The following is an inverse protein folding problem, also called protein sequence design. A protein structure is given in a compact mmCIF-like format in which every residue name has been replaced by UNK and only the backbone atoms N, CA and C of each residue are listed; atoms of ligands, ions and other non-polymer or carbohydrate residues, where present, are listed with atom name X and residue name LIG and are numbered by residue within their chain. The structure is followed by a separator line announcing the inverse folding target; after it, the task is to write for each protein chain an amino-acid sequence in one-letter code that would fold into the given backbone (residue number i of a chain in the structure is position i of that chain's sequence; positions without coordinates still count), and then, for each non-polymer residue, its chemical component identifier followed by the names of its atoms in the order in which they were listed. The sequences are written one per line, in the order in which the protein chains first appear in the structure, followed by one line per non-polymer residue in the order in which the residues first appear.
data_IF_047085066006
#
_entry.id   IF_047085066006
#
_cell.length_a   1.000
_cell.length_b   1.000
_cell.length_c   1.000
_cell.angle_alpha   90.00
_cell.angle_beta   90.00
_cell.angle_gamma   90.00
#
_symmetry.space_group_name_H-M   'P 1'
#
loop_
_entity.id
_entity.type
_entity.pdbx_description
1 polymer ?
#
# COMPACT_ATOMS: atom_id res chain seq x y z
N UNK A 1 19.55 61.74 -16.42
CA UNK A 1 18.04 60.56 -16.84
C UNK A 1 18.25 59.64 -18.27
N UNK A 2 18.75 59.53 -19.25
CA UNK A 2 19.57 58.75 -19.91
C UNK A 2 20.85 58.14 -19.41
N UNK A 3 21.59 58.27 -18.57
CA UNK A 3 22.37 57.54 -17.96
C UNK A 3 21.55 56.59 -17.12
N UNK A 4 20.93 56.96 -16.15
CA UNK A 4 20.32 56.01 -15.21
C UNK A 4 19.03 55.44 -15.87
N UNK A 5 18.29 55.65 -16.94
CA UNK A 5 17.86 54.41 -17.65
C UNK A 5 18.29 53.30 -18.62
N UNK A 6 19.35 53.85 -18.80
CA UNK A 6 20.28 52.59 -19.36
C UNK A 6 21.18 52.03 -18.31
N UNK A 7 21.34 52.24 -17.50
CA UNK A 7 21.90 51.75 -16.09
C UNK A 7 20.75 50.46 -15.45
N UNK A 8 20.17 50.85 -15.48
CA UNK A 8 18.60 50.00 -15.03
C UNK A 8 18.24 48.89 -15.96
N UNK A 9 18.44 49.41 -17.10
CA UNK A 9 18.41 48.08 -18.27
C UNK A 9 19.59 47.39 -18.29
N UNK A 10 20.78 48.26 -18.59
CA UNK A 10 21.50 46.89 -18.35
C UNK A 10 22.08 46.17 -16.77
N UNK A 11 21.57 47.07 -15.75
CA UNK A 11 21.07 45.94 -15.05
C UNK A 11 19.98 44.34 -14.73
N UNK A 12 19.35 44.68 -15.49
CA UNK A 12 17.76 44.26 -15.59
C UNK A 12 18.14 43.39 -16.29
N UNK A 13 18.76 43.08 -17.14
CA UNK A 13 19.48 42.14 -18.63
C UNK A 13 20.85 41.58 -17.37
N UNK A 14 21.71 41.48 -17.35
CA UNK A 14 22.40 40.98 -15.98
C UNK A 14 22.00 40.38 -15.59
N UNK A 15 20.81 40.55 -14.82
CA UNK A 15 19.57 40.04 -13.90
C UNK A 15 18.80 38.70 -14.54
N UNK A 16 18.78 39.08 -15.91
CA UNK A 16 17.86 37.65 -16.48
C UNK A 16 18.96 37.28 -16.91
N UNK A 17 20.48 37.68 -17.04
CA UNK A 17 21.43 36.44 -17.35
C UNK A 17 22.18 35.76 -16.68
N UNK A 18 22.01 36.06 -15.07
CA UNK A 18 22.83 35.17 -14.44
C UNK A 18 21.22 34.37 -13.42
N UNK A 19 20.26 34.39 -14.02
CA UNK A 19 19.12 33.78 -13.68
C UNK A 19 18.73 32.32 -14.23
N UNK A 20 19.22 31.90 -15.42
CA UNK A 20 19.56 30.93 -15.68
C UNK A 20 20.79 30.05 -15.37
N UNK A 21 21.88 30.70 -14.79
CA UNK A 21 23.07 30.21 -14.41
C UNK A 21 22.54 29.68 -13.04
N UNK A 22 21.50 30.34 -12.25
CA UNK A 22 21.31 30.25 -10.92
C UNK A 22 20.25 29.00 -11.15
N UNK A 23 19.50 28.79 -11.82
CA UNK A 23 18.62 27.36 -12.07
C UNK A 23 19.48 26.41 -12.07
N UNK A 24 20.67 26.50 -13.05
CA UNK A 24 21.69 25.44 -13.66
C UNK A 24 22.06 24.68 -12.22
N UNK A 25 22.92 25.67 -11.44
CA UNK A 25 23.45 25.75 -10.49
C UNK A 25 22.36 24.59 -9.24
N UNK A 26 20.82 24.85 -9.19
CA UNK A 26 20.29 24.45 -8.28
C UNK A 26 19.54 22.86 -8.99
N UNK A 27 19.55 22.82 -10.23
CA UNK A 27 19.30 21.21 -11.46
C UNK A 27 20.77 20.36 -10.75
N UNK A 28 21.58 20.91 -11.00
CA UNK A 28 23.09 19.91 -10.73
C UNK A 28 23.23 19.49 -9.67
N UNK A 29 22.78 20.62 -8.57
CA UNK A 29 23.10 20.04 -6.88
C UNK A 29 21.71 18.98 -6.56
N UNK A 30 20.71 19.34 -7.43
CA UNK A 30 19.90 18.36 -7.14
C UNK A 30 19.84 16.95 -7.76
N UNK A 31 20.85 17.18 -8.90
CA UNK A 31 20.80 15.76 -9.74
C UNK A 31 21.96 14.96 -9.11
N UNK A 32 23.25 15.86 -8.25
CA UNK A 32 24.46 15.44 -7.61
C UNK A 32 23.72 14.66 -6.45
N UNK A 33 22.84 15.10 -5.42
CA UNK A 33 22.44 14.45 -4.49
C UNK A 33 21.66 13.55 -4.17
N UNK A 34 20.62 13.42 -5.77
CA UNK A 34 19.95 12.00 -6.50
C UNK A 34 21.04 11.37 -7.01
N UNK A 35 22.21 11.31 -7.29
CA UNK A 35 23.23 10.62 -7.94
C UNK A 35 24.01 10.12 -6.16
N UNK A 36 24.41 10.15 -4.96
CA UNK A 36 25.08 10.29 -4.17
C UNK A 36 23.81 9.44 -2.76
N UNK A 37 22.34 9.83 -2.96
CA UNK A 37 21.03 8.87 -2.62
C UNK A 37 21.43 7.30 -3.81
N UNK A 38 21.12 7.61 -4.54
CA UNK A 38 21.48 6.18 -5.65
C UNK A 38 22.84 5.53 -5.35
N UNK A 39 23.79 5.98 -5.00
CA UNK A 39 25.00 5.52 -4.28
C UNK A 39 24.74 4.67 -3.44
N UNK A 40 24.42 5.21 -2.18
CA UNK A 40 24.29 5.02 -0.70
C UNK A 40 23.05 4.01 -0.74
N UNK A 41 22.43 4.07 -1.93
CA UNK A 41 21.13 2.49 -2.00
C UNK A 41 21.95 1.41 -2.52
N UNK A 42 22.81 1.38 -4.08
CA UNK A 42 23.59 0.51 -4.03
C UNK A 42 24.07 -0.19 -3.51
N UNK A 43 25.08 0.74 -2.21
CA UNK A 43 25.96 -0.05 -1.35
C UNK A 43 25.11 -0.54 -0.17
N UNK A 44 23.80 -0.41 0.35
CA UNK A 44 23.40 -1.29 1.04
C UNK A 44 22.76 -2.50 0.51
N UNK A 45 22.25 -2.71 -0.75
CA UNK A 45 22.26 -3.78 -1.87
C UNK A 45 22.96 -4.90 -1.72
N UNK A 46 24.32 -4.32 -1.90
CA UNK A 46 25.94 -4.74 -1.69
C UNK A 46 26.19 -5.86 -0.40
N UNK A 47 25.69 -5.00 0.85
CA UNK A 47 25.72 -5.54 2.19
C UNK A 47 25.29 -7.15 1.96
N UNK A 48 24.04 -7.23 1.32
CA UNK A 48 23.14 -8.52 1.57
C UNK A 48 24.20 -9.22 0.96
N UNK A 49 25.08 -9.42 -0.17
CA UNK A 49 25.56 -10.26 -0.47
C UNK A 49 26.96 -10.88 0.27
N UNK A 50 26.94 -10.52 1.71
CA UNK A 50 28.12 -10.83 2.35
C UNK A 50 27.51 -12.14 2.82
N UNK A 51 28.35 -13.15 3.20
CA UNK A 51 28.21 -14.82 3.38
C UNK A 51 28.86 -14.33 4.64
N UNK A 52 28.89 -13.05 5.47
CA UNK A 52 28.99 -13.33 7.26
C UNK A 52 27.89 -13.71 7.82
N UNK A 53 27.34 -13.90 8.80
CA UNK A 53 26.35 -14.27 9.56
C UNK A 53 25.54 -13.01 10.26
N UNK A 54 26.11 -12.09 10.79
CA UNK A 54 26.51 -11.26 11.07
C UNK A 54 25.92 -9.50 10.88
N UNK A 55 26.41 -9.81 9.22
CA UNK A 55 26.11 -8.91 8.65
C UNK A 55 24.72 -9.07 7.75
N UNK A 56 24.37 -10.29 7.99
CA UNK A 56 23.27 -10.57 7.31
C UNK A 56 22.04 -10.56 8.22
N UNK A 57 22.32 -10.67 9.67
CA UNK A 57 21.29 -10.18 10.42
C UNK A 57 20.79 -8.93 10.25
N UNK A 58 21.75 -7.66 10.45
CA UNK A 58 21.83 -6.47 10.49
C UNK A 58 21.19 -5.81 9.42
N UNK A 59 21.60 -6.59 8.02
CA UNK A 59 20.53 -6.38 6.94
C UNK A 59 19.18 -6.44 6.98
N UNK A 60 19.19 -7.46 7.82
CA UNK A 60 17.24 -8.21 7.68
C UNK A 60 16.85 -7.13 8.74
N UNK A 61 17.30 -6.55 9.77
CA UNK A 61 16.80 -5.55 10.74
C UNK A 61 16.92 -3.88 9.89
N UNK A 62 17.48 -3.68 9.23
CA UNK A 62 17.27 -2.30 8.34
C UNK A 62 16.22 -2.40 7.03
N UNK A 63 16.21 -3.60 6.58
CA UNK A 63 15.05 -3.88 5.82
C UNK A 63 13.45 -4.00 6.85
N UNK A 64 13.62 -4.40 7.49
CA UNK A 64 12.31 -4.49 8.44
C UNK A 64 11.96 -3.16 9.04
N UNK A 65 13.28 -1.99 9.44
CA UNK A 65 13.14 -1.07 9.70
C UNK A 65 12.94 0.09 8.42
N UNK A 66 13.00 -0.09 7.38
CA UNK A 66 12.79 0.58 5.87
C UNK A 66 11.12 0.18 5.76
N UNK A 67 10.86 -0.96 6.06
CA UNK A 67 9.21 -1.36 5.65
C UNK A 67 8.44 -0.54 6.81
N UNK A 68 9.08 -1.03 7.85
CA UNK A 68 8.26 -0.43 8.98
C UNK A 68 7.86 1.35 9.25
N UNK A 69 8.91 2.03 8.70
CA UNK A 69 9.08 3.48 8.16
C UNK A 69 8.36 3.97 7.26
N UNK A 70 8.35 2.68 6.02
CA UNK A 70 7.02 3.64 4.63
C UNK A 70 5.82 3.24 5.44
N UNK A 71 5.58 1.99 6.42
CA UNK A 71 4.19 1.82 6.87
C UNK A 71 3.58 3.13 7.71
N UNK A 72 4.59 3.49 8.57
CA UNK A 72 4.44 4.97 9.40
C UNK A 72 3.94 6.00 8.40
N UNK A 73 4.79 6.08 7.89
CA UNK A 73 4.17 7.20 6.91
C UNK A 73 3.28 7.09 6.22
N UNK A 74 2.84 5.96 5.54
CA UNK A 74 1.48 5.63 4.73
C UNK A 74 0.21 6.21 6.15
N UNK A 75 0.91 5.59 7.29
CA UNK A 75 -0.46 5.47 8.16
C UNK A 75 -0.72 7.07 8.93
N UNK A 76 0.28 8.11 8.25
CA UNK A 76 0.58 9.48 8.93
C UNK A 76 0.89 9.78 10.00
N UNK A 77 1.70 8.77 10.90
CA UNK A 77 3.00 8.95 12.04
C UNK A 77 4.06 9.27 11.31
N UNK A 78 4.29 10.37 10.84
CA UNK A 78 5.50 11.13 10.43
C UNK A 78 6.63 10.95 11.49
N UNK A 79 6.53 11.68 12.71
CA UNK A 79 6.95 11.70 13.47
C UNK A 79 7.84 11.01 13.81
N UNK A 80 6.85 9.92 14.08
CA UNK A 80 7.82 8.51 14.52
C UNK A 80 8.23 8.01 13.60
N UNK A 81 8.01 7.70 12.17
CA UNK A 81 8.35 7.56 11.14
C UNK A 81 9.95 7.99 10.91
N UNK A 82 10.27 9.27 11.33
CA UNK A 82 11.53 10.42 11.02
C UNK A 82 12.04 9.96 11.86
N UNK A 83 11.72 9.49 13.40
CA UNK A 83 12.52 9.36 14.12
C UNK A 83 13.07 7.66 14.53
N UNK A 84 12.64 6.61 13.50
CA UNK A 84 13.08 5.34 13.51
C UNK A 84 13.99 5.45 12.57
N UNK A 85 13.76 6.39 11.36
CA UNK A 85 15.02 6.45 10.31
C UNK A 85 16.26 6.73 10.63
N UNK A 86 16.21 8.01 11.88
CA UNK A 86 17.54 8.22 12.43
C UNK A 86 18.35 7.44 13.16
N UNK A 87 17.45 6.47 13.99
CA UNK A 87 17.55 6.03 14.68
C UNK A 87 18.35 4.82 14.65
N UNK A 88 18.20 4.58 13.31
CA UNK A 88 18.21 3.04 12.48
C UNK A 88 19.49 3.50 11.39
N UNK A 89 19.36 4.93 11.27
CA UNK A 89 20.33 5.27 9.95
C UNK A 89 20.12 4.90 8.58
N UNK A 90 19.10 4.85 8.59
CA UNK A 90 18.30 4.44 6.96
C UNK A 90 17.57 6.04 6.36
N UNK A 91 18.01 6.86 6.81
CA UNK A 91 17.11 8.36 5.83
C UNK A 91 17.22 8.00 4.48
N UNK A 92 18.27 7.77 3.98
CA UNK A 92 18.82 7.81 2.69
C UNK A 92 18.16 6.64 1.84
N UNK A 93 17.72 5.22 2.75
CA UNK A 93 16.97 4.04 2.34
C UNK A 93 15.08 4.49 2.42
N UNK A 94 14.81 5.73 2.63
CA UNK A 94 13.34 5.90 2.60
C UNK A 94 12.68 7.12 2.29
N UNK A 95 11.78 7.44 1.99
CA UNK A 95 11.08 8.35 0.66
C UNK A 95 10.39 8.93 1.44
N UNK A 96 10.97 9.98 2.91
CA UNK A 96 10.35 10.66 3.87
C UNK A 96 9.73 12.22 3.03
N UNK A 97 10.77 12.71 2.55
CA UNK A 97 10.22 13.88 1.68
C UNK A 97 9.20 13.76 0.98
N UNK A 98 8.60 12.66 0.10
CA UNK A 98 7.58 12.39 -0.84
C UNK A 98 6.68 12.15 -0.05
N UNK A 99 6.42 11.54 1.16
CA UNK A 99 5.26 11.33 1.76
C UNK A 99 5.02 12.88 2.73
N UNK A 100 5.85 13.92 2.99
CA UNK A 100 5.95 15.10 3.52
C UNK A 100 4.85 15.96 2.85
N UNK A 101 5.41 15.86 1.26
CA UNK A 101 4.89 16.44 0.15
C UNK A 101 3.38 16.54 0.19
N UNK A 102 2.96 15.27 0.43
CA UNK A 102 1.66 14.56 -0.23
C UNK A 102 0.96 14.75 0.92
N UNK A 103 1.51 14.78 2.24
CA UNK A 103 0.89 15.24 3.40
C UNK A 103 0.20 16.24 3.45
N UNK A 104 0.75 17.67 3.17
CA UNK A 104 -0.09 18.87 2.74
C UNK A 104 -1.01 19.10 2.18
N UNK A 105 -1.12 18.25 1.08
CA UNK A 105 -2.39 18.06 0.29
C UNK A 105 -3.43 17.20 0.80
N UNK A 106 -2.97 16.11 1.45
CA UNK A 106 -4.03 15.45 2.60
C UNK A 106 -4.94 16.56 3.26
N UNK A 107 -4.14 17.02 4.43
CA UNK A 107 -4.63 18.07 4.94
C UNK A 107 -5.15 19.05 4.62
N UNK A 108 -4.90 19.50 3.63
CA UNK A 108 -5.83 20.54 2.52
C UNK A 108 -6.81 19.74 2.40
N UNK A 109 -7.19 18.88 1.77
CA UNK A 109 -8.03 18.32 1.44
C UNK A 109 -9.18 17.67 2.61
N UNK A 110 -8.41 17.39 3.96
CA UNK A 110 -9.13 17.61 5.18
C UNK A 110 -10.13 18.44 5.33
N UNK A 111 -9.22 19.53 5.77
CA UNK A 111 -9.67 21.32 5.38
C UNK A 111 -10.94 21.31 4.70
N UNK A 112 -11.30 20.13 3.44
CA UNK A 112 -12.14 20.90 2.39
C UNK A 112 -11.47 21.98 1.33
N UNK A 113 -10.24 22.04 1.16
CA UNK A 113 -9.63 22.59 0.53
C UNK A 113 -9.29 22.04 -0.90
N UNK A 114 -9.51 22.18 -1.53
CA UNK A 114 -9.31 21.47 -3.25
C UNK A 114 -7.61 22.40 -3.71
N UNK A 115 -7.24 23.58 -3.68
CA UNK A 115 -6.50 24.03 -4.45
C UNK A 115 -5.31 23.05 -4.18
N UNK A 116 -4.56 23.00 -3.22
CA UNK A 116 -3.22 22.95 -3.01
C UNK A 116 -3.53 20.86 -4.04
N UNK A 117 -4.58 20.10 -4.08
CA UNK A 117 -4.50 18.99 -4.70
C UNK A 117 -4.67 19.73 -6.08
N UNK A 118 -5.29 20.21 -6.83
CA UNK A 118 -5.53 20.69 -7.84
C UNK A 118 -3.87 21.41 -8.67
N UNK A 119 -3.32 22.06 -7.84
CA UNK A 119 -2.23 22.39 -8.12
C UNK A 119 -0.92 21.20 -8.51
N UNK A 120 -1.23 19.95 -7.23
CA UNK A 120 -0.79 18.77 -7.46
C UNK A 120 -0.80 18.23 -9.04
N UNK A 121 -2.29 18.30 -9.40
CA UNK A 121 -2.24 17.74 -10.17
C UNK A 121 -2.09 18.06 -11.84
N UNK A 122 -2.19 19.45 -11.83
CA UNK A 122 -1.34 20.27 -12.69
C UNK A 122 0.13 20.40 -12.53
N UNK A 123 0.98 20.49 -12.00
CA UNK A 123 2.25 19.99 -11.63
C UNK A 123 2.50 18.66 -12.57
N UNK A 124 1.89 17.70 -11.82
CA UNK A 124 2.35 16.70 -12.38
C UNK A 124 0.99 15.53 -13.78
N UNK A 125 0.90 16.80 -14.43
CA UNK A 125 -0.33 16.65 -15.62
C UNK A 125 0.45 15.44 -16.48
N UNK A 126 1.43 15.59 -16.92
CA UNK A 126 2.05 14.94 -18.16
C UNK A 126 2.38 13.51 -17.63
N UNK A 127 2.84 13.06 -16.22
CA UNK A 127 3.20 11.83 -15.65
C UNK A 127 1.61 11.15 -15.67
N UNK A 128 0.91 12.26 -14.88
CA UNK A 128 -0.57 11.53 -14.48
C UNK A 128 -1.52 10.93 -15.77
N UNK A 129 -1.29 11.46 -17.13
CA UNK A 129 -1.67 11.29 -18.63
C UNK A 129 -0.97 9.44 -18.93
N UNK A 130 0.44 9.58 -18.72
CA UNK A 130 0.99 8.57 -19.38
C UNK A 130 0.43 7.39 -18.33
N UNK A 131 0.56 7.34 -17.27
CA UNK A 131 -0.04 6.15 -16.56
C UNK A 131 -1.86 5.86 -17.12
N UNK A 132 -2.63 6.67 -17.12
CA UNK A 132 -4.06 6.33 -17.37
C UNK A 132 -3.94 5.49 -18.91
N UNK A 133 -3.02 5.67 -20.04
CA UNK A 133 -2.85 4.53 -21.25
C UNK A 133 -2.11 3.46 -20.67
N UNK A 134 -1.18 3.07 -19.57
CA UNK A 134 -1.08 1.73 -19.00
C UNK A 134 -2.51 0.79 -18.39
N UNK A 135 -3.68 1.42 -18.11
CA UNK A 135 -4.66 1.30 -17.81
C UNK A 135 -5.46 0.10 -18.78
N UNK A 136 -5.71 0.69 -19.69
CA UNK A 136 -6.83 0.47 -21.02
C UNK A 136 -6.32 -1.20 -21.53
N UNK A 137 -5.32 -1.70 -21.35
CA UNK A 137 -4.49 -2.61 -22.03
C UNK A 137 -4.89 -3.52 -20.62
N UNK A 138 -4.83 -3.41 -19.28
CA UNK A 138 -5.19 -4.84 -18.69
C UNK A 138 -6.45 -4.90 -17.75
N UNK A 139 -7.62 -3.79 -18.60
CA UNK A 139 -9.18 -4.28 -17.83
C UNK A 139 -9.78 -5.18 -18.87
N UNK A 140 -9.01 -5.49 -20.09
CA UNK A 140 -10.14 -6.14 -20.92
C UNK A 140 -10.14 -7.67 -20.96
N UNK A 141 -10.97 -8.05 -19.60
CA UNK A 141 -11.14 -9.36 -19.07
C UNK A 141 -10.85 -10.23 -20.27
N UNK A 142 -10.69 -11.76 -19.53
CA UNK A 142 -10.38 -12.73 -20.49
C UNK A 142 -11.59 -13.28 -20.45
N UNK A 143 -12.23 -13.16 -21.97
CA UNK A 143 -13.55 -13.99 -22.31
C UNK A 143 -13.15 -15.18 -23.17
N UNK A 144 -12.88 -16.32 -22.12
CA UNK A 144 -12.80 -18.01 -23.02
C UNK A 144 -13.59 -17.83 -24.23
N UNK A 145 -13.53 -17.99 -25.38
CA UNK A 145 -14.13 -18.87 -26.71
C UNK A 145 -13.16 -19.63 -27.35
N UNK A 146 -13.27 -20.71 -27.01
CA UNK A 146 -12.73 -21.40 -28.21
C UNK A 146 -13.82 -21.36 -29.55
N UNK A 147 -12.56 -21.65 -30.33
CA UNK A 147 -12.64 -21.82 -31.69
C UNK A 147 -11.47 -22.23 -32.65
N UNK A 148 -11.11 -23.54 -32.59
CA UNK A 148 -10.25 -23.79 -33.95
C UNK A 148 -9.57 -23.24 -35.27
N UNK A 149 -8.47 -22.96 -35.76
CA UNK A 149 -7.53 -22.79 -36.38
C UNK A 149 -7.88 -23.09 -37.99
N UNK A 150 -7.18 -21.95 -38.46
CA UNK A 150 -6.22 -21.66 -40.10
C UNK A 150 -6.58 -20.20 -40.67
N UNK A 151 -4.93 -20.25 -41.01
CA UNK A 151 -5.09 -18.77 -41.96
C UNK A 151 -3.76 -17.98 -42.06
N UNK A 152 -2.84 -17.81 -42.74
CA UNK A 152 -1.81 -17.59 -42.94
C UNK A 152 -1.86 -15.64 -42.82
N UNK A 153 -0.58 -15.15 -42.89
CA UNK A 153 -0.68 -13.26 -42.31
C UNK A 153 -0.76 -12.85 -43.96
N UNK A 154 -0.90 -11.69 -43.67
CA UNK A 154 -0.43 -11.08 -44.79
C UNK A 154 -0.68 -9.73 -44.14
N UNK A 155 0.57 -9.51 -44.50
CA UNK A 155 1.36 -7.63 -44.20
C UNK A 155 0.70 -6.51 -45.05
N UNK A 156 0.11 -5.46 -44.45
CA UNK A 156 0.25 -4.07 -44.94
C UNK A 156 -0.77 -3.60 -44.24
N UNK A 157 -1.01 -1.89 -43.57
CA UNK A 157 -0.35 -1.22 -43.89
C UNK A 157 -0.59 -0.15 -43.07
N UNK A 158 0.37 0.74 -42.91
CA UNK A 158 -0.03 1.75 -42.27
C UNK A 158 -1.19 2.70 -41.64
N UNK A 159 -0.52 3.02 -39.81
CA UNK A 159 -1.28 3.95 -39.58
C UNK A 159 -0.74 4.77 -38.62
N UNK A 160 -0.72 6.42 -39.45
CA UNK A 160 0.06 7.37 -39.21
C UNK A 160 -0.30 7.89 -37.73
N UNK A 161 0.26 8.22 -37.06
CA UNK A 161 0.05 8.80 -35.69
C UNK A 161 -0.51 10.61 -36.20
N UNK A 162 -1.36 10.73 -36.18
CA UNK A 162 -2.38 11.93 -36.42
C UNK A 162 -1.95 12.66 -34.63
N UNK A 163 -1.36 13.07 -34.94
CA UNK A 163 -1.08 14.13 -33.56
C UNK A 163 -2.09 15.36 -33.78
N UNK A 164 -3.61 14.64 -33.18
CA UNK A 164 -4.72 15.60 -32.83
C UNK A 164 -4.01 16.58 -31.67
N UNK A 165 -3.52 18.26 -32.20
CA UNK A 165 -3.57 19.09 -31.18
C UNK A 165 -5.12 19.21 -30.55
N UNK A 166 -5.29 18.06 -30.00
CA UNK A 166 -6.84 18.53 -29.00
C UNK A 166 -6.22 19.07 -27.39
N UNK A 167 -7.26 20.21 -26.86
CA UNK A 167 -6.77 20.77 -25.75
C UNK A 167 -6.92 19.49 -24.56
N UNK A 168 -6.15 20.00 -23.56
CA UNK A 168 -5.45 18.82 -22.41
C UNK A 168 -7.16 18.75 -21.44
N UNK A 169 -7.66 17.42 -21.83
CA UNK A 169 -8.44 16.48 -20.93
C UNK A 169 -7.98 16.41 -19.29
N UNK A 170 -9.10 16.51 -18.68
CA UNK A 170 -8.75 16.48 -17.22
C UNK A 170 -7.85 14.95 -16.68
N UNK A 171 -7.21 15.33 -15.94
CA UNK A 171 -7.18 13.94 -14.85
C UNK A 171 -7.85 13.46 -14.10
N UNK A 172 -8.58 12.01 -13.77
CA UNK A 172 -9.48 11.53 -13.56
C UNK A 172 -9.78 12.25 -11.76
N UNK A 173 -8.61 12.45 -11.37
CA UNK A 173 -8.45 12.94 -9.51
C UNK A 173 -8.94 14.42 -9.93
N UNK A 174 -7.99 15.46 -10.88
CA UNK A 174 -8.52 16.37 -11.06
C UNK A 174 -10.10 16.88 -11.36
N UNK A 175 -10.41 16.30 -12.64
CA UNK A 175 -12.14 16.01 -12.60
C UNK A 175 -13.22 15.60 -11.25
N UNK A 176 -12.71 14.65 -10.66
CA UNK A 176 -13.40 14.45 -8.98
C UNK A 176 -13.30 15.44 -8.07
N UNK A 177 -12.60 16.49 -7.58
CA UNK A 177 -12.03 17.43 -7.42
C UNK A 177 -13.08 18.92 -8.03
N UNK A 178 -13.04 19.31 -9.40
CA UNK A 178 -13.84 19.88 -9.81
C UNK A 178 -15.66 19.99 -10.03
N UNK A 179 -15.88 18.50 -9.72
CA UNK A 179 -16.96 18.04 -9.18
C UNK A 179 -17.12 18.02 -7.69
N UNK A 180 -16.58 18.08 -6.83
CA UNK A 180 -16.68 18.42 -5.40
C UNK A 180 -16.71 19.98 -5.18
N UNK A 181 -16.15 20.97 -6.11
CA UNK A 181 -16.25 22.30 -5.83
C UNK A 181 -17.44 22.93 -6.30
N UNK A 182 -18.10 21.85 -7.36
CA UNK A 182 -19.48 22.40 -7.67
C UNK A 182 -20.13 21.58 -6.92
N UNK A 183 -20.32 20.70 -6.06
CA UNK A 183 -21.07 20.45 -4.70
C UNK A 183 -20.46 21.14 -3.71
N UNK A 184 -19.56 21.61 -3.28
CA UNK A 184 -19.86 22.84 -2.47
C UNK A 184 -20.45 24.37 -2.60
N UNK A 185 -20.25 24.49 -4.10
CA UNK A 185 -21.58 26.06 -4.27
C UNK A 185 -22.81 25.43 -4.30
N UNK A 186 -23.50 24.21 -4.85
CA UNK A 186 -24.56 23.86 -4.11
C UNK A 186 -25.02 23.63 -2.86
N UNK A 187 -23.98 23.76 -2.07
CA UNK A 187 -24.21 23.51 -0.49
C UNK A 187 -24.08 24.80 -0.02
N UNK A 188 -24.07 25.94 -0.88
CA UNK A 188 -23.68 26.92 -0.69
C UNK A 188 -24.83 27.91 -0.57
N UNK A 189 -25.86 27.37 -1.61
CA UNK A 189 -27.10 27.72 -2.57
C UNK A 189 -26.52 28.64 -3.16
N UNK A 190 -25.44 28.55 -3.81
CA UNK A 190 -24.53 29.63 -5.22
C UNK A 190 -24.80 28.86 -6.35
N UNK A 191 -25.83 28.83 -6.92
CA UNK A 191 -26.72 28.21 -7.94
C UNK A 191 -25.84 28.59 -9.33
N UNK A 192 -25.64 30.11 -9.69
CA UNK A 192 -24.97 30.57 -10.81
C UNK A 192 -24.13 30.27 -10.91
N UNK A 193 -23.02 30.31 -9.55
CA UNK A 193 -21.14 30.07 -9.58
C UNK A 193 -21.32 28.64 -9.56
N UNK A 194 -21.94 28.01 -9.74
CA UNK A 194 -21.73 26.32 -10.11
C UNK A 194 -22.41 26.11 -11.64
N UNK A 195 -23.03 26.67 -11.39
CA UNK A 195 -22.99 26.84 -13.12
C UNK A 195 -21.74 27.42 -13.89
N UNK A 196 -21.61 29.03 -13.72
CA UNK A 196 -19.96 29.31 -14.05
C UNK A 196 -19.34 28.58 -14.00
N UNK A 197 -18.97 27.88 -13.12
CA UNK A 197 -18.33 26.80 -12.89
C UNK A 197 -17.77 25.39 -14.02
N UNK A 198 -19.47 24.58 -13.64
CA UNK A 198 -19.39 23.88 -15.03
C UNK A 198 -19.01 24.19 -16.22
N UNK A 199 -20.11 25.29 -16.76
CA UNK A 199 -19.36 25.73 -17.84
C UNK A 199 -17.84 25.87 -18.34
N UNK A 200 -17.03 26.25 -17.34
CA UNK A 200 -15.70 26.47 -17.37
C UNK A 200 -14.90 25.08 -17.47
N UNK A 201 -15.31 24.13 -16.43
CA UNK A 201 -14.68 23.15 -16.21
C UNK A 201 -14.66 21.95 -16.90
N UNK A 202 -16.20 21.93 -16.51
CA UNK A 202 -16.73 20.49 -17.90
C UNK A 202 -17.13 20.72 -18.98
N UNK A 203 -17.15 21.68 -19.81
CA UNK A 203 -16.47 22.06 -21.07
C UNK A 203 -16.18 20.93 -22.24
N UNK A 204 -15.48 20.12 -21.96
CA UNK A 204 -14.68 18.91 -22.32
C UNK A 204 -14.88 17.75 -22.17
N UNK A 205 -15.91 17.54 -21.16
CA UNK A 205 -16.65 16.03 -20.05
C UNK A 205 -17.10 15.06 -21.72
N UNK A 206 -16.04 14.45 -21.67
CA UNK A 206 -16.91 13.27 -22.77
C UNK A 206 -16.81 11.75 -22.50
N UNK A 207 -17.84 10.98 -23.00
CA UNK A 207 -18.00 9.28 -22.62
C UNK A 207 -18.71 9.40 -21.07
N UNK A 208 -17.88 8.80 -19.87
CA UNK A 208 -18.41 8.55 -18.53
C UNK A 208 -18.49 10.01 -17.95
N UNK A 209 -17.29 10.67 -18.55
CA UNK A 209 -17.44 12.14 -17.87
C UNK A 209 -18.73 12.88 -17.81
N UNK A 210 -19.08 12.85 -19.12
CA UNK A 210 -20.41 13.30 -19.31
C UNK A 210 -21.94 12.93 -18.51
N UNK A 211 -22.19 11.79 -18.18
CA UNK A 211 -22.94 10.85 -17.22
C UNK A 211 -22.88 11.46 -15.89
N UNK A 212 -21.68 11.60 -15.72
CA UNK A 212 -21.25 12.25 -14.25
C UNK A 212 -21.81 13.83 -14.01
N UNK A 213 -21.41 14.47 -15.34
CA UNK A 213 -21.89 16.01 -15.22
C UNK A 213 -23.56 16.08 -15.60
N UNK A 214 -24.15 14.97 -15.99
CA UNK A 214 -25.37 15.40 -16.25
C UNK A 214 -26.54 15.10 -14.60
N UNK A 215 -25.34 13.81 -14.04
CA UNK A 215 -26.26 13.74 -12.58
C UNK A 215 -25.71 14.72 -11.58
N UNK A 216 -24.49 15.56 -11.40
CA UNK A 216 -24.22 16.53 -10.45
C UNK A 216 -24.96 17.70 -11.21
N UNK A 217 -25.17 18.17 -12.26
CA UNK A 217 -25.87 19.09 -13.07
C UNK A 217 -27.75 18.96 -12.42
N UNK A 218 -27.44 17.59 -12.39
CA UNK A 218 -29.37 17.33 -11.62
C UNK A 218 -29.75 17.96 -10.25
N UNK A 219 -28.39 18.45 -9.85
CA UNK A 219 -28.71 18.92 -8.04
C UNK A 219 -28.99 20.10 -8.06
N UNK A 220 -29.07 21.18 -9.57
CA UNK A 220 -29.66 22.49 -9.38
C UNK A 220 -30.91 22.50 -9.05
N UNK A 221 -31.78 21.73 -9.73
CA UNK A 221 -32.86 20.99 -9.33
C UNK A 221 -33.57 21.12 -7.86
N UNK A 222 -32.65 20.42 -6.99
CA UNK A 222 -32.91 20.10 -5.30
C UNK A 222 -32.33 21.24 -4.42
N UNK A 223 -32.59 20.75 -3.00
CA UNK A 223 -32.17 21.79 -2.29
C UNK A 223 -31.07 20.65 -1.31
N UNK A 224 -29.77 21.43 -0.27
CA UNK A 224 -29.06 21.01 -0.26
C UNK A 224 -29.16 20.21 0.79
N UNK A 225 -30.45 19.65 1.28
CA UNK A 225 -30.85 19.26 2.63
C UNK A 225 -31.19 17.64 1.86
N UNK A 226 -31.37 17.69 0.47
CA UNK A 226 -32.32 16.70 -0.54
C UNK A 226 -31.82 15.11 0.37
N UNK A 227 -32.87 14.28 0.41
CA UNK A 227 -32.88 13.11 0.93
C UNK A 227 -32.72 12.40 -0.30
N UNK A 228 -33.57 12.72 -1.31
CA UNK A 228 -33.23 11.93 -2.78
C UNK A 228 -32.19 11.33 -3.23
N UNK A 229 -31.76 9.82 -3.72
CA UNK A 229 -31.29 9.95 -4.17
C UNK A 229 -30.69 9.52 -5.66
N UNK A 230 -29.85 9.79 -6.17
CA UNK A 230 -28.49 9.52 -5.91
C UNK A 230 -27.74 11.24 -5.29
N UNK A 231 -28.40 12.37 -5.05
CA UNK A 231 -28.25 13.14 -5.05
C UNK A 231 -27.54 13.57 -3.96
N UNK A 232 -28.46 12.69 -2.41
CA UNK A 232 -28.11 12.55 -1.07
C UNK A 232 -26.50 12.22 -0.82
N UNK A 233 -26.10 10.84 -1.81
CA UNK A 233 -25.43 10.32 -1.80
C UNK A 233 -24.06 11.58 -2.23
N UNK A 234 -24.44 12.23 -3.39
CA UNK A 234 -23.35 12.72 -3.61
C UNK A 234 -22.98 14.14 -2.73
N UNK A 235 -23.84 14.53 -1.84
CA UNK A 235 -23.19 15.64 -1.32
C UNK A 235 -23.13 14.63 0.63
N UNK A 236 -22.70 13.86 0.34
CA UNK A 236 -22.16 12.81 2.15
C UNK A 236 -20.85 13.23 1.96
N UNK A 237 -20.76 14.02 3.13
CA UNK A 237 -18.93 14.43 3.54
C UNK A 237 -17.84 12.96 2.89
N UNK A 238 -18.15 11.69 3.47
CA UNK A 238 -17.14 11.17 2.59
C UNK A 238 -16.70 11.04 1.22
N UNK A 239 -17.25 11.77 0.44
CA UNK A 239 -16.51 11.93 -1.02
C UNK A 239 -15.34 12.45 -0.56
N UNK A 240 -15.00 13.57 0.63
CA UNK A 240 -13.45 14.50 0.87
C UNK A 240 -12.53 12.98 1.73
N UNK A 241 -13.41 11.98 2.23
CA UNK A 241 -12.46 11.07 2.44
C UNK A 241 -12.06 10.00 1.26
N UNK A 242 -12.97 10.13 -0.21
CA UNK A 242 -13.12 9.35 -0.76
C UNK A 242 -11.41 10.17 -2.01
N UNK A 243 -11.80 11.13 -1.84
CA UNK A 243 -10.58 12.18 -2.72
C UNK A 243 -9.00 12.31 -2.08
N UNK A 244 -9.02 12.08 -0.62
CA UNK A 244 -7.89 11.63 0.14
C UNK A 244 -7.46 10.47 -0.44
N UNK A 245 -8.10 9.68 -0.47
CA UNK A 245 -7.93 8.19 -1.12
C UNK A 245 -7.50 7.84 -2.35
N UNK A 246 -8.11 8.77 -3.21
CA UNK A 246 -7.97 8.89 -4.93
C UNK A 246 -6.40 9.41 -5.05
N UNK A 247 -6.22 10.55 -4.09
CA UNK A 247 -5.28 11.28 -4.57
C UNK A 247 -3.84 10.25 -3.53
N UNK A 248 -4.02 10.12 -2.48
CA UNK A 248 -3.15 8.62 -2.45
C UNK A 248 -2.59 7.70 -3.62
N UNK A 249 -3.81 7.29 -4.18
CA UNK A 249 -3.38 6.30 -5.02
C UNK A 249 -2.69 7.11 -6.31
N UNK A 250 -3.02 7.95 -6.44
CA UNK A 250 -2.54 8.45 -7.87
C UNK A 250 -0.88 8.99 -7.47
N UNK A 251 -1.10 9.22 -6.24
CA UNK A 251 0.58 9.98 -5.53
C UNK A 251 1.24 8.17 -5.03
N UNK A 252 0.92 7.16 -5.02
CA UNK A 252 2.25 6.47 -4.72
C UNK A 252 1.81 5.90 -6.47
N UNK A 253 1.21 5.74 -7.35
CA UNK A 253 1.33 5.09 -8.30
C UNK A 253 2.46 6.26 -9.06
N UNK A 254 2.60 7.19 -9.19
CA UNK A 254 3.21 8.08 -9.52
C UNK A 254 4.40 8.11 -9.69
N UNK A 255 4.75 7.79 -8.19
CA UNK A 255 6.63 7.44 -7.30
C UNK A 255 6.63 6.10 -7.45
N UNK A 256 5.95 5.45 -8.18
CA UNK A 256 6.03 3.31 -8.47
C UNK A 256 5.88 2.82 -7.24
N UNK A 257 4.95 3.81 -5.97
CA UNK A 257 4.69 2.66 -4.94
C UNK A 257 3.70 1.94 -5.22
N UNK A 258 3.56 0.51 -4.23
CA UNK A 258 2.22 0.42 -4.28
C UNK A 258 1.02 0.56 -3.29
N UNK A 259 0.17 0.51 -3.91
CA UNK A 259 -1.31 1.18 -2.70
C UNK A 259 -1.06 0.11 -1.09
N UNK A 260 -0.55 -0.86 -1.19
CA UNK A 260 -0.10 -1.74 -0.05
C UNK A 260 0.63 -1.45 0.49
N UNK A 261 1.47 -1.49 2.25
CA UNK A 261 2.70 -0.65 2.26
C UNK A 261 3.48 -2.17 2.19
N UNK A 262 4.75 -2.44 1.82
CA UNK A 262 5.40 -4.02 1.65
C UNK A 262 5.51 -4.88 3.11
N UNK A 263 5.47 -3.84 3.96
CA UNK A 263 5.11 -4.41 5.45
C UNK A 263 4.08 -5.12 5.67
N UNK A 264 2.97 -4.16 5.27
CA UNK A 264 1.39 -5.26 5.52
C UNK A 264 1.63 -6.64 4.53
N UNK A 265 2.17 -5.96 3.40
CA UNK A 265 1.67 -7.55 2.51
C UNK A 265 2.62 -8.30 2.92
N UNK A 266 4.06 -8.43 3.36
CA UNK A 266 5.32 -9.60 3.99
C UNK A 266 4.41 -10.10 5.31
N UNK A 267 3.78 -9.09 6.08
CA UNK A 267 3.40 -9.64 7.54
C UNK A 267 2.17 -10.67 7.23
N UNK A 268 1.26 -10.18 6.25
CA UNK A 268 -0.36 -10.69 5.53
C UNK A 268 0.39 -12.21 4.81
N UNK A 269 1.22 -12.30 4.28
CA UNK A 269 2.01 -13.47 3.75
C UNK A 269 2.80 -14.57 4.60
N UNK A 270 3.15 -13.95 5.25
CA UNK A 270 3.73 -14.61 6.96
C UNK A 270 2.50 -15.35 7.32
N UNK A 271 1.85 -14.65 8.37
CA UNK A 271 0.35 -14.87 8.98
C UNK A 271 -0.15 -16.21 7.94
N UNK A 272 0.28 -15.97 6.81
CA UNK A 272 -1.10 -16.73 5.63
C UNK A 272 -0.44 -18.14 5.64
N UNK A 273 0.88 -18.03 5.80
CA UNK A 273 1.95 -18.85 5.66
C UNK A 273 2.00 -20.28 7.11
N UNK A 274 1.77 -19.70 8.30
CA UNK A 274 1.29 -20.60 9.38
C UNK A 274 -0.01 -20.12 10.01
N UNK A 275 -1.13 -19.71 9.45
CA UNK A 275 -2.60 -20.16 9.76
C UNK A 275 -2.95 -20.94 9.61
N UNK A 276 -3.35 -21.78 10.34
CA UNK A 276 -3.94 -23.06 10.63
C UNK A 276 -5.69 -23.14 10.77
N UNK A 277 -6.64 -23.87 10.95
CA UNK A 277 -7.93 -24.15 11.39
C UNK A 277 -7.86 -23.66 12.86
N UNK A 278 -6.67 -24.81 13.52
CA UNK A 278 -6.97 -24.68 14.69
C UNK A 278 -6.27 -23.44 15.46
N UNK A 279 -6.14 -22.45 14.89
CA UNK A 279 -5.47 -21.09 15.43
C UNK A 279 -7.25 -20.39 15.88
N UNK A 280 -8.36 -20.77 15.35
CA UNK A 280 -9.67 -20.35 15.58
C UNK A 280 -10.96 -20.83 16.62
N UNK A 281 -10.36 -22.45 16.75
CA UNK A 281 -11.07 -23.02 17.46
C UNK A 281 -11.75 -22.29 19.02
N UNK A 282 -12.76 -22.44 19.20
CA UNK A 282 -13.76 -22.14 19.88
C UNK A 282 -12.96 -22.29 21.45
N UNK A 283 -12.74 -23.66 21.80
CA UNK A 283 -12.39 -23.96 23.14
C UNK A 283 -11.07 -23.96 23.35
N UNK A 284 -10.15 -22.56 22.50
CA UNK A 284 -8.58 -22.51 22.75
C UNK A 284 -7.68 -23.38 23.16
N UNK A 285 -8.15 -24.40 23.02
CA UNK A 285 -7.13 -25.73 23.95
C UNK A 285 -6.34 -26.56 22.37
N UNK A 286 -6.36 -26.02 21.57
CA UNK A 286 -5.67 -26.29 20.27
C UNK A 286 -4.37 -24.85 20.13
N UNK A 287 -4.58 -24.10 20.75
CA UNK A 287 -3.93 -22.66 20.61
C UNK A 287 -2.11 -22.48 20.91
N UNK A 288 -1.51 -22.60 20.20
CA UNK A 288 0.18 -22.74 20.58
C UNK A 288 0.59 -21.19 21.09
N UNK A 289 1.47 -21.31 21.73
CA UNK A 289 1.77 -20.07 22.87
C UNK A 289 3.11 -19.42 21.74
N UNK A 290 3.46 -20.72 21.37
CA UNK A 290 4.82 -20.02 20.76
C UNK A 290 4.43 -19.59 18.94
N UNK A 291 2.80 -19.71 18.27
CA UNK A 291 1.84 -19.62 17.41
C UNK A 291 2.21 -18.07 17.18
N UNK A 292 2.59 -17.66 16.70
CA UNK A 292 2.23 -15.90 15.83
C UNK A 292 0.67 -15.68 15.82
N UNK A 293 -0.13 -16.33 14.75
CA UNK A 293 -0.97 -16.34 14.63
C UNK A 293 -2.11 -16.60 15.67
N UNK A 294 -1.56 -17.24 16.78
CA UNK A 294 -2.81 -17.05 18.32
C UNK A 294 -2.48 -16.08 19.35
N UNK A 295 -1.35 -15.16 18.84
CA UNK A 295 -1.56 -14.04 19.65
C UNK A 295 -2.43 -13.42 19.32
N UNK A 296 -3.14 -12.57 20.52
CA UNK A 296 -4.09 -11.64 20.23
C UNK A 296 -4.42 -10.82 19.10
N UNK A 297 -3.31 -10.02 18.93
CA UNK A 297 -3.04 -9.33 17.89
C UNK A 297 -2.84 -9.40 16.60
N UNK A 298 -1.95 -10.28 16.35
CA UNK A 298 -1.92 -11.00 15.07
C UNK A 298 -3.42 -11.80 14.30
N UNK A 299 -3.93 -12.43 15.31
CA UNK A 299 -5.35 -13.58 15.43
C UNK A 299 -6.24 -12.59 14.56
N UNK A 300 -6.51 -11.36 15.00
CA UNK A 300 -7.34 -10.29 14.48
C UNK A 300 -6.94 -9.75 12.92
N UNK A 301 -5.11 -9.71 12.57
CA UNK A 301 -4.90 -9.29 11.63
C UNK A 301 -5.34 -10.41 10.64
N UNK A 302 -4.95 -11.79 10.76
CA UNK A 302 -4.82 -12.99 10.07
C UNK A 302 -6.40 -13.29 9.54
N UNK A 303 -7.16 -13.17 10.86
CA UNK A 303 -8.66 -13.74 10.37
C UNK A 303 -9.44 -13.39 8.87
N UNK A 304 -8.86 -12.57 7.92
CA UNK A 304 -9.16 -12.21 7.01
C UNK A 304 -8.18 -12.69 6.10
N UNK A 305 -7.19 -13.60 5.95
CA UNK A 305 -6.43 -14.44 5.55
C UNK A 305 -6.36 -15.80 5.05
N UNK A 306 -6.12 -16.07 3.15
CA UNK A 306 -6.39 -17.62 3.54
C UNK A 306 -5.08 -18.60 4.18
N UNK A 307 -5.38 -19.75 4.54
CA UNK A 307 -5.05 -20.76 5.69
C UNK A 307 -4.17 -21.17 4.71
N UNK A 308 -2.78 -21.88 5.30
CA UNK A 308 -1.65 -22.62 4.64
C UNK A 308 -2.36 -23.65 4.21
N UNK A 309 -1.81 -23.83 2.75
CA UNK A 309 -2.22 -25.29 1.86
C UNK A 309 -0.97 -26.07 2.40
N UNK A 310 -1.05 -27.08 3.63
CA UNK A 310 -0.02 -28.07 3.85
C UNK A 310 -0.45 -29.19 3.57
N UNK A 311 0.85 -29.73 2.68
CA UNK A 311 0.67 -30.81 1.97
C UNK A 311 1.19 -31.70 2.66
N UNK A 312 2.39 -31.96 3.73
CA UNK A 312 2.45 -33.10 4.62
C UNK A 312 2.47 -32.35 6.19
N UNK A 313 1.70 -33.11 6.98
CA UNK A 313 1.69 -32.80 8.08
C UNK A 313 3.01 -33.03 8.84
N UNK A 314 3.52 -33.20 10.03
CA UNK A 314 4.92 -33.39 10.95
C UNK A 314 3.69 -33.21 12.76
N UNK A 315 4.33 -33.85 13.44
CA UNK A 315 3.55 -34.14 14.67
C UNK A 315 4.80 -33.50 15.55
N UNK A 316 4.70 -32.40 16.42
CA UNK A 316 5.82 -31.61 17.16
C UNK A 316 5.44 -32.20 18.20
N UNK A 317 6.05 -32.33 19.41
CA UNK A 317 5.93 -32.48 20.28
C UNK A 317 5.61 -31.37 21.35
N UNK A 318 4.25 -31.32 22.73
CA UNK A 318 3.98 -30.08 23.49
C UNK A 318 5.33 -29.85 24.64
N UNK A 319 5.63 -30.54 24.80
CA UNK A 319 6.64 -30.50 25.89
C UNK A 319 8.34 -30.06 25.20
N UNK A 320 9.13 -30.55 24.21
CA UNK A 320 10.13 -30.48 23.94
C UNK A 320 9.93 -29.36 22.56
N UNK A 321 8.71 -29.28 21.96
CA UNK A 321 8.67 -28.57 20.73
C UNK A 321 9.71 -29.14 19.61
N UNK A 322 9.97 -30.60 19.43
CA UNK A 322 11.00 -31.73 18.96
C UNK A 322 9.76 -32.59 17.56
N UNK A 323 10.33 -32.73 16.70
CA UNK A 323 9.41 -33.70 16.16
C UNK A 323 9.53 -35.13 16.41
N UNK A 324 7.69 -35.59 16.21
CA UNK A 324 7.57 -36.81 16.72
C UNK A 324 7.79 -37.68 15.79
N UNK A 325 8.55 -38.79 15.23
CA UNK A 325 9.19 -39.59 14.32
C UNK A 325 9.56 -41.25 14.72
N UNK A 326 9.83 -41.89 13.73
CA UNK A 326 10.31 -43.32 14.48
C UNK A 326 11.80 -43.05 15.44
N UNK A 327 12.12 -42.39 15.72
CA UNK A 327 13.20 -41.98 16.79
C UNK A 327 12.80 -40.77 18.18
N UNK A 328 11.41 -40.33 17.89
CA UNK A 328 10.86 -39.92 19.06
C UNK A 328 9.61 -40.11 18.99
N UNK A 329 8.91 -41.26 19.13
CA UNK A 329 7.57 -41.50 18.57
C UNK A 329 6.43 -41.04 19.15
N UNK A 330 5.29 -40.89 18.85
CA UNK A 330 3.90 -40.40 19.43
C UNK A 330 3.57 -41.29 20.47
N UNK A 331 3.42 -41.01 21.83
CA UNK A 331 2.69 -41.33 22.69
C UNK A 331 1.75 -41.00 23.26
N UNK A 332 0.39 -41.56 23.65
CA UNK A 332 -0.66 -41.11 23.69
C UNK A 332 -0.79 -41.52 25.38
N UNK A 333 -1.68 -40.79 26.21
CA UNK A 333 -1.64 -40.78 27.96
C UNK A 333 -3.25 -41.18 27.88
N UNK A 334 -3.63 -42.04 28.83
CA UNK A 334 -4.90 -42.74 28.82
C UNK A 334 -6.19 -41.76 28.70
N UNK A 335 -5.71 -40.04 28.83
CA UNK A 335 -6.51 -39.20 29.01
C UNK A 335 -6.45 -38.74 27.33
N UNK A 336 -5.92 -39.04 26.55
CA UNK A 336 -6.34 -39.14 24.79
C UNK A 336 -4.71 -37.91 24.31
N UNK A 337 -4.19 -37.27 25.82
CA UNK A 337 -3.04 -36.74 24.60
C UNK A 337 -1.93 -37.29 24.62
N UNK A 338 -1.15 -36.67 23.43
CA UNK A 338 -0.32 -37.38 22.59
C UNK A 338 0.65 -36.61 22.99
N UNK A 339 2.27 -36.91 23.39
CA UNK A 339 3.54 -36.20 23.87
C UNK A 339 4.56 -37.14 23.16
N UNK A 340 5.52 -36.71 22.77
CA UNK A 340 6.87 -37.71 22.15
C UNK A 340 7.52 -38.60 23.55
N UNK A 341 7.87 -39.44 22.72
CA UNK A 341 8.25 -40.62 24.11
C UNK A 341 9.44 -40.30 24.87
N UNK A 342 10.46 -39.38 23.87
CA UNK A 342 11.97 -38.87 24.87
C UNK A 342 11.18 -37.92 25.77
N UNK A 343 10.09 -37.01 25.49
CA UNK A 343 9.61 -36.16 26.31
C UNK A 343 8.62 -36.18 27.44
N UNK A 344 8.10 -38.04 27.29
CA UNK A 344 7.59 -38.29 28.75
C UNK A 344 8.46 -38.92 29.42
N UNK A 345 9.61 -39.83 28.43
CA UNK A 345 10.64 -40.00 29.85
C UNK A 345 11.16 -39.10 30.70
N UNK A 346 11.51 -37.36 30.03
CA UNK A 346 12.10 -36.51 30.94
C UNK A 346 11.61 -36.16 32.23
N UNK A 347 9.88 -36.13 31.93
CA UNK A 347 9.46 -35.77 32.90
C UNK A 347 8.77 -36.71 33.69
N UNK A 348 9.00 -37.97 34.12
CA UNK A 348 8.70 -39.43 34.45
C UNK A 348 9.30 -39.33 35.54
N UNK A 349 8.13 -39.52 36.53
CA UNK A 349 9.27 -39.29 38.22
C UNK A 349 8.84 -41.07 38.67
N UNK A 350 9.75 -41.73 38.74
CA UNK A 350 9.59 -43.42 39.13
C UNK A 350 8.97 -43.83 37.85
N UNK A 351 8.02 -44.26 38.25
CA UNK A 351 7.01 -45.05 37.14
C UNK A 351 5.51 -44.14 36.81
N UNK A 352 5.56 -42.78 37.13
CA UNK A 352 4.46 -42.25 36.81
C UNK A 352 4.76 -40.82 36.37
N UNK A 353 3.56 -40.64 35.35
CA UNK A 353 4.18 -39.33 34.48
C UNK A 353 2.60 -38.39 34.72
N UNK A 354 2.88 -37.06 35.52
CA UNK A 354 2.00 -36.08 34.94
C UNK A 354 1.83 -35.31 34.01
N UNK A 355 0.39 -35.45 33.49
CA UNK A 355 0.25 -34.24 32.00
C UNK A 355 -0.12 -33.39 31.98
N UNK A 356 0.94 -32.55 31.25
CA UNK A 356 1.05 -30.92 31.55
C UNK A 356 0.07 -30.47 31.46
N UNK A 357 -0.98 -30.82 30.38
CA UNK A 357 -2.30 -29.99 30.16
C UNK A 357 -3.31 -30.28 31.11
N UNK A 358 -3.72 -31.67 32.11
CA UNK A 358 -4.50 -31.73 32.51
C UNK A 358 -3.98 -31.98 33.86
N UNK A 359 -3.19 -32.50 34.29
CA UNK A 359 -2.65 -32.14 36.08
C UNK A 359 -2.71 -33.88 36.56
N UNK A 360 -3.53 -35.20 35.67
CA UNK A 360 -3.83 -36.05 35.80
C UNK A 360 -2.19 -36.67 35.84
N UNK A 361 -2.60 -37.87 36.92
CA UNK A 361 -1.33 -38.84 37.37
C UNK A 361 -1.24 -40.32 36.20
N UNK A 362 -0.73 -40.72 35.70
CA UNK A 362 -0.41 -41.76 34.67
C UNK A 362 0.65 -42.51 35.04
N UNK A 363 0.31 -44.35 35.08
CA UNK A 363 1.48 -44.74 34.99
C UNK A 363 2.26 -44.90 33.46
N UNK A 364 3.83 -44.98 33.46
CA UNK A 364 4.63 -44.72 31.97
C UNK A 364 4.08 -46.50 31.25
N UNK A 365 3.55 -47.22 31.85
CA UNK A 365 3.27 -48.87 31.11
C UNK A 365 2.29 -48.37 30.33
N UNK A 366 0.88 -47.22 30.84
CA UNK A 366 -0.39 -46.87 30.04
C UNK A 366 -0.18 -45.89 28.54
N UNK A 367 1.06 -45.49 29.14
CA UNK A 367 1.21 -44.85 27.27
C UNK A 367 1.28 -45.91 26.45
N UNK A 368 0.63 -45.38 25.35
CA UNK A 368 0.26 -46.07 24.29
C UNK A 368 0.69 -45.59 22.80
N UNK A 369 2.04 -46.30 22.08
CA UNK A 369 2.57 -45.78 20.67
C UNK A 369 1.47 -45.29 19.86
N UNK A 370 1.09 -44.36 18.99
CA UNK A 370 0.48 -43.79 18.39
C UNK A 370 1.06 -44.27 16.19
N UNK A 371 0.17 -44.88 15.85
CA UNK A 371 0.57 -44.21 14.23
C UNK A 371 -0.45 -43.48 13.96
N UNK A 372 0.14 -42.70 12.92
CA UNK A 372 -0.84 -42.43 11.81
C UNK A 372 -0.13 -42.44 10.55
N UNK A 373 -2.17 -42.71 10.19
CA UNK A 373 -1.75 -43.29 8.68
C UNK A 373 -2.18 -41.98 7.57
#
# INVERSE_FOLDING_TARGET
MAVQESAAQLSMTLKVQEYPTLKAVESIQAEDESAKLCKRRIEHLKEHSSDQPAAASLWKRKRMDRMMVEHLLRCGYYNTAVKLARQSGIEDLVNIEMFLTAKEVEEALERRETAACLAWCHDNKSRLRKMKGRQGEHDAKPGRKSRVASGSPKESEDLGMETIKGKPELSCLEFSLRIQEFIELIRQNKRLDAVRHARKHFSQAEGSQLDEVRQVMGMLAFPPDTHISPYKDLLDPARWRMLIQQFRYDNYRLHQLGNNSVFTLTLQAGLSAIKTPQCYKEDGSSRSPDCPVCSRSLNKLAQPLPMAHCANSRLVCKISGDVMNENNPPMMLPNGYVYGYNSLLSIRQDDKVVCPRTKEVFHFSQAEKVYIM
#
